data_IF_200018332011
#
_entry.id   IF_200018332011
#
_cell.length_a   1.000
_cell.length_b   1.000
_cell.length_c   1.000
_cell.angle_alpha   90.00
_cell.angle_beta   90.00
_cell.angle_gamma   90.00
#
_symmetry.space_group_name_H-M   'P 1'
#
loop_
_entity.id
_entity.type
_entity.pdbx_description
1 polymer ?
#
# COMPACT_ATOMS: atom_id res chain seq x y z
N UNK A 1 8.66 22.02 -41.34
CA UNK A 1 9.28 20.99 -40.52
C UNK A 1 9.45 21.31 -39.44
N UNK A 2 10.64 21.59 -39.08
CA UNK A 2 11.33 22.49 -37.61
C UNK A 2 10.25 23.01 -37.07
N UNK A 3 9.62 23.97 -37.36
CA UNK A 3 8.74 24.19 -36.42
C UNK A 3 7.95 23.98 -36.13
N UNK A 4 7.03 22.79 -36.35
CA UNK A 4 6.20 22.21 -35.90
C UNK A 4 6.81 21.17 -34.95
N UNK A 5 7.78 20.54 -35.15
CA UNK A 5 8.71 19.42 -34.34
C UNK A 5 8.80 20.23 -32.92
N UNK A 6 9.16 21.69 -32.82
CA UNK A 6 9.28 22.15 -31.65
C UNK A 6 8.22 22.06 -31.00
N UNK A 7 7.24 22.81 -31.35
CA UNK A 7 5.63 22.90 -31.02
C UNK A 7 5.28 21.32 -30.05
N UNK A 8 5.67 20.66 -30.96
CA UNK A 8 5.13 19.22 -30.39
C UNK A 8 5.99 18.46 -29.46
N UNK A 9 7.58 18.85 -29.34
CA UNK A 9 8.29 18.71 -28.17
C UNK A 9 8.05 19.55 -27.16
N UNK A 10 7.08 20.73 -26.97
CA UNK A 10 6.99 21.67 -25.83
C UNK A 10 5.90 20.93 -25.49
N UNK A 11 4.95 20.64 -26.39
CA UNK A 11 3.50 20.22 -25.78
C UNK A 11 3.37 18.75 -24.99
N UNK A 12 4.43 17.93 -25.66
CA UNK A 12 5.31 17.10 -24.46
C UNK A 12 5.53 16.96 -23.46
N UNK A 13 6.76 18.09 -23.15
CA UNK A 13 7.15 18.14 -21.72
C UNK A 13 5.88 19.13 -21.00
N UNK A 14 5.16 19.86 -21.77
CA UNK A 14 4.14 20.54 -20.70
C UNK A 14 3.12 19.29 -20.07
N UNK A 15 2.81 18.65 -20.77
CA UNK A 15 1.84 17.49 -20.51
C UNK A 15 2.81 16.03 -19.72
N UNK A 16 3.89 15.97 -19.44
CA UNK A 16 4.63 15.24 -18.63
C UNK A 16 5.05 15.78 -16.97
N UNK A 17 4.27 17.25 -17.02
CA UNK A 17 4.77 18.09 -15.81
C UNK A 17 3.62 18.11 -15.15
N UNK A 18 2.62 17.39 -15.47
CA UNK A 18 1.14 17.80 -14.86
C UNK A 18 0.54 16.78 -14.40
N UNK A 19 1.04 15.24 -14.28
CA UNK A 19 0.76 14.05 -13.77
C UNK A 19 1.20 14.06 -12.52
N UNK A 20 -0.20 13.85 -11.38
CA UNK A 20 0.20 13.78 -10.09
C UNK A 20 -0.77 12.48 -9.83
N UNK A 21 0.46 11.45 -9.22
CA UNK A 21 -0.30 10.81 -8.45
C UNK A 21 -1.12 10.47 -7.19
N UNK A 22 -1.87 9.84 -6.69
CA UNK A 22 -1.72 9.55 -5.02
C UNK A 22 -0.84 8.93 -4.29
N UNK A 23 -0.45 9.36 -3.07
CA UNK A 23 1.03 9.33 -2.39
C UNK A 23 0.45 8.05 -1.30
N UNK A 24 0.75 6.66 -1.36
CA UNK A 24 1.01 5.89 -0.28
C UNK A 24 2.02 5.71 0.39
N UNK A 25 1.88 5.71 1.59
CA UNK A 25 2.92 6.21 2.76
C UNK A 25 2.56 5.08 3.56
N UNK A 26 3.60 3.72 3.84
CA UNK A 26 3.80 2.60 4.46
C UNK A 26 5.20 2.90 5.64
N UNK A 27 4.45 2.43 6.64
CA UNK A 27 5.41 2.40 7.85
C UNK A 27 5.41 1.24 9.16
N UNK A 28 6.05 1.30 9.73
CA UNK A 28 7.86 1.41 9.42
C UNK A 28 8.11 0.40 7.99
N UNK A 29 9.19 0.86 7.91
CA UNK A 29 9.33 0.37 6.22
C UNK A 29 10.18 -0.58 6.30
N UNK A 30 10.86 -1.22 7.59
CA UNK A 30 11.29 -2.60 8.09
C UNK A 30 11.09 -2.74 9.39
N UNK A 31 10.86 -3.91 10.22
CA UNK A 31 10.47 -4.70 10.87
C UNK A 31 11.08 -5.62 11.52
N UNK A 32 11.89 -5.75 12.65
CA UNK A 32 12.31 -7.30 13.38
C UNK A 32 12.05 -7.28 14.46
N UNK A 33 11.04 -8.59 14.49
CA UNK A 33 10.48 -9.37 15.82
C UNK A 33 11.01 -10.19 16.15
N UNK A 34 10.59 -10.64 17.45
CA UNK A 34 11.26 -12.08 17.81
C UNK A 34 9.36 -12.92 17.36
N UNK A 35 10.09 -13.78 17.65
CA UNK A 35 8.61 -15.01 17.21
C UNK A 35 7.70 -14.96 18.62
N UNK A 36 6.14 -14.59 18.79
CA UNK A 36 5.63 -14.83 19.65
C UNK A 36 4.71 -13.19 20.31
N UNK A 37 5.72 -12.11 19.38
CA UNK A 37 5.38 -10.79 19.26
C UNK A 37 4.54 -10.11 18.27
N UNK A 38 3.58 -9.32 18.96
CA UNK A 38 2.50 -8.42 18.30
C UNK A 38 3.33 -7.34 17.58
N UNK A 39 2.79 -7.48 16.60
CA UNK A 39 3.17 -5.80 16.12
C UNK A 39 2.27 -4.95 14.38
N UNK A 40 2.49 -3.87 14.05
CA UNK A 40 1.85 -3.87 12.66
C UNK A 40 2.13 -2.79 12.05
N UNK A 41 1.67 -2.75 10.88
CA UNK A 41 1.90 -1.87 9.74
C UNK A 41 1.03 -1.29 9.42
N UNK A 42 1.16 0.22 8.99
CA UNK A 42 0.20 1.16 8.59
C UNK A 42 0.55 1.85 7.31
N UNK A 43 -0.76 2.29 6.49
CA UNK A 43 -0.25 2.78 5.24
C UNK A 43 -1.37 3.94 5.32
N UNK A 44 -0.76 5.27 5.09
CA UNK A 44 -1.25 6.25 5.19
C UNK A 44 -1.88 6.62 3.52
N UNK A 45 -2.40 7.40 3.15
CA UNK A 45 -2.90 8.06 2.05
C UNK A 45 -2.83 9.65 1.79
N UNK A 46 -2.42 9.78 0.44
CA UNK A 46 -2.87 11.26 0.95
C UNK A 46 -4.36 12.08 0.52
N UNK A 47 -5.26 10.87 -0.11
CA UNK A 47 -6.93 11.06 -0.75
C UNK A 47 -7.27 10.17 0.02
N UNK A 48 -9.11 10.20 0.07
CA UNK A 48 -9.89 9.07 0.48
C UNK A 48 -9.70 7.88 0.04
N UNK A 49 -10.47 6.66 0.15
CA UNK A 49 -9.55 5.57 -0.49
C UNK A 49 -11.51 4.75 -0.56
N UNK A 50 -11.74 4.16 -1.18
CA UNK A 50 -12.82 3.37 -1.59
C UNK A 50 -12.80 2.33 -0.95
N UNK A 51 -11.24 1.60 -1.10
CA UNK A 51 -10.97 0.17 -0.66
C UNK A 51 -9.36 0.05 -0.44
N UNK A 52 -9.36 -0.68 0.22
CA UNK A 52 -7.41 -1.39 0.44
C UNK A 52 -7.24 -3.05 0.59
N UNK A 53 -6.54 -3.41 0.36
CA UNK A 53 -5.54 -4.89 0.07
C UNK A 53 -4.62 -4.46 0.86
N UNK A 54 -4.37 -5.61 1.32
CA UNK A 54 -3.25 -6.40 1.77
C UNK A 54 -2.50 -7.46 1.64
N UNK A 55 -1.23 -7.31 0.92
CA UNK A 55 -0.70 -8.53 0.06
C UNK A 55 0.45 -9.08 1.26
N UNK A 56 0.79 -9.95 1.17
CA UNK A 56 2.05 -10.72 1.53
C UNK A 56 3.10 -11.06 0.04
N UNK A 57 3.94 -10.49 0.10
CA UNK A 57 4.86 -11.47 -0.87
C UNK A 57 5.47 -12.58 -1.00
N UNK A 58 4.96 -13.62 -1.65
CA UNK A 58 5.77 -15.46 -1.26
C UNK A 58 7.15 -14.79 -1.64
N UNK A 59 8.22 -16.32 -1.72
CA UNK A 59 9.44 -15.99 -1.64
C UNK A 59 9.54 -15.91 -3.47
N UNK A 60 8.88 -16.51 -4.26
CA UNK A 60 9.05 -16.03 -5.53
C UNK A 60 7.89 -15.01 -6.17
N UNK A 61 8.14 -14.22 -5.42
CA UNK A 61 7.74 -12.71 -6.05
C UNK A 61 6.14 -12.51 -6.14
N UNK A 62 5.61 -13.71 -6.19
CA UNK A 62 4.20 -13.51 -5.82
C UNK A 62 2.82 -13.04 -4.55
N UNK A 63 2.31 -12.02 -4.91
CA UNK A 63 1.42 -11.13 -4.03
C UNK A 63 0.64 -12.34 -4.00
N UNK A 64 0.22 -12.40 -2.57
CA UNK A 64 -0.79 -13.39 -1.95
C UNK A 64 -1.84 -12.38 -1.03
N UNK A 65 -2.86 -12.23 -1.07
CA UNK A 65 -3.98 -11.36 -0.91
C UNK A 65 -4.35 -11.91 0.47
N UNK A 66 -4.02 -10.86 1.70
CA UNK A 66 -4.35 -11.26 3.03
C UNK A 66 -5.50 -10.57 3.13
N UNK A 67 -6.00 -9.35 2.91
CA UNK A 67 -7.40 -8.63 3.03
C UNK A 67 -7.76 -8.30 1.92
N UNK A 68 -9.11 -7.90 2.47
CA UNK A 68 -9.67 -6.75 1.07
C UNK A 68 -10.85 -5.80 2.52
N UNK A 69 -10.85 -4.72 2.25
CA UNK A 69 -11.39 -4.34 2.79
C UNK A 69 -11.71 -2.57 2.43
N UNK A 70 -13.45 -2.28 2.20
CA UNK A 70 -14.12 -1.39 1.69
C UNK A 70 -14.23 -0.32 2.67
N UNK A 71 -14.18 -0.69 4.05
CA UNK A 71 -14.39 0.12 5.97
C UNK A 71 -14.16 -0.65 6.76
N UNK A 72 -13.97 -0.34 7.74
CA UNK A 72 -14.27 -0.88 9.10
C UNK A 72 -13.05 -2.32 9.53
N UNK A 73 -13.00 -3.15 10.27
CA UNK A 73 -11.76 -4.01 10.58
C UNK A 73 -12.52 -5.71 10.30
N UNK A 74 -11.25 -5.99 9.74
CA UNK A 74 -11.35 -7.71 9.44
C UNK A 74 -10.17 -8.42 9.95
N UNK A 75 -10.39 -9.61 10.58
CA UNK A 75 -9.23 -10.56 10.84
C UNK A 75 -9.56 -11.70 10.74
N UNK A 76 -8.68 -12.58 10.51
CA UNK A 76 -8.09 -14.12 10.03
C UNK A 76 -6.86 -14.26 10.76
N UNK A 77 -7.21 -14.88 12.25
CA UNK A 77 -6.14 -15.53 12.56
C UNK A 77 -5.33 -14.79 13.07
N UNK A 78 -4.09 -15.08 13.42
CA UNK A 78 -3.25 -14.01 14.18
C UNK A 78 -3.08 -12.62 13.05
N UNK A 79 -3.93 -12.06 11.96
CA UNK A 79 -4.07 -11.02 11.09
C UNK A 79 -5.14 -10.68 11.49
N UNK A 80 -4.94 -8.60 11.54
CA UNK A 80 -6.33 -8.37 11.89
C UNK A 80 -5.62 -7.05 11.05
N UNK A 81 -7.02 -6.64 10.14
CA UNK A 81 -6.66 -5.69 9.51
C UNK A 81 -7.55 -4.19 9.32
N UNK A 82 -7.21 -2.93 9.54
CA UNK A 82 -8.22 -1.86 9.82
C UNK A 82 -7.99 -1.06 8.95
N UNK A 83 -9.41 -1.10 8.18
CA UNK A 83 -9.27 0.20 7.41
C UNK A 83 -10.37 1.85 7.15
N UNK A 84 -10.47 3.33 7.60
CA UNK A 84 -10.80 3.66 8.03
C UNK A 84 -10.16 5.44 6.45
N UNK A 85 -11.64 5.21 5.70
CA UNK A 85 -11.56 6.48 4.40
C UNK A 85 -11.50 7.77 5.13
N UNK A 86 -11.86 7.89 5.97
CA UNK A 86 -12.27 9.45 6.05
C UNK A 86 -11.13 9.82 6.82
N UNK A 87 -10.41 9.13 7.92
CA UNK A 87 -8.68 9.23 9.04
C UNK A 87 -7.92 8.96 7.34
N UNK A 88 -7.87 8.42 6.65
CA UNK A 88 -7.32 8.09 5.09
C UNK A 88 -6.00 7.46 5.74
N UNK A 89 -6.30 5.96 6.12
CA UNK A 89 -5.10 5.27 7.01
C UNK A 89 -5.94 3.18 7.13
N UNK A 90 -4.99 2.71 6.36
CA UNK A 90 -5.32 1.25 7.09
C UNK A 90 -4.14 0.53 7.78
N UNK A 91 -4.47 -0.12 8.35
CA UNK A 91 -3.59 -0.73 9.12
C UNK A 91 -3.16 -2.49 8.92
N UNK A 92 -2.15 -3.13 9.50
CA UNK A 92 -2.05 -4.26 8.98
C UNK A 92 -1.17 -4.87 10.60
N UNK A 93 -1.89 -5.94 11.46
CA UNK A 93 -1.05 -6.11 12.39
C UNK A 93 -1.39 -7.43 12.86
N UNK A 94 -0.41 -7.97 13.77
CA UNK A 94 -0.11 -9.38 13.67
C UNK A 94 -0.09 -9.65 15.05
N UNK A 95 -0.88 -10.94 15.65
CA UNK A 95 -0.49 -10.54 17.47
C UNK A 95 0.39 -11.81 17.71
N UNK A 96 0.68 -12.67 16.77
CA UNK A 96 1.46 -13.52 17.83
C UNK A 96 2.34 -13.96 16.28
N UNK A 97 3.56 -13.44 15.89
CA UNK A 97 4.37 -13.17 14.51
C UNK A 97 4.83 -14.80 14.97
N UNK A 98 5.41 -15.70 13.90
CA UNK A 98 5.73 -17.00 13.57
C UNK A 98 7.01 -16.97 12.38
N UNK A 99 7.71 -17.70 11.87
CA UNK A 99 9.10 -17.57 11.22
C UNK A 99 8.48 -17.37 9.62
N UNK A 100 7.17 -18.22 9.84
CA UNK A 100 6.74 -18.02 8.69
C UNK A 100 6.38 -16.67 8.14
N UNK A 101 5.86 -15.99 8.62
CA UNK A 101 5.36 -14.44 8.60
C UNK A 101 6.33 -13.69 8.33
N UNK A 102 7.42 -14.05 8.50
CA UNK A 102 8.75 -12.92 7.95
C UNK A 102 8.63 -13.11 6.24
N UNK A 103 8.72 -11.64 5.78
CA UNK A 103 9.22 -11.35 4.16
C UNK A 103 8.19 -9.80 3.96
N UNK A 104 8.34 -9.85 2.99
CA UNK A 104 7.52 -8.00 2.26
C UNK A 104 5.97 -7.91 2.11
N UNK A 105 5.09 -6.95 2.73
CA UNK A 105 3.83 -6.74 3.04
C UNK A 105 3.61 -5.49 2.31
N UNK A 106 2.89 -5.48 1.18
CA UNK A 106 2.13 -4.52 0.19
C UNK A 106 0.55 -4.06 0.73
N UNK A 107 0.87 -2.51 0.72
CA UNK A 107 -1.02 -2.11 0.67
C UNK A 107 -0.55 -1.49 -0.82
N UNK A 108 -1.95 -2.00 -1.08
CA UNK A 108 -2.94 -1.00 -2.08
C UNK A 108 -3.77 -0.66 -2.03
N UNK A 109 -4.59 0.78 -2.66
CA UNK A 109 -5.53 1.17 -2.31
C UNK A 109 -6.43 1.56 -3.64
N UNK A 110 -7.59 1.43 -3.64
CA UNK A 110 -8.22 2.00 -5.19
C UNK A 110 -9.55 3.59 -4.31
N UNK A 111 -9.11 4.39 -4.97
CA UNK A 111 -9.80 5.63 -5.09
C UNK A 111 -10.99 5.60 -5.70
#
# INVERSE_FOLDING_TARGET
>A
MERSLGIVLGLLWVSLCWVRGIQVEQNPEALSLHEGAGSGLRCNFSTTMNSVQWFRQNPRGSLINLFFLASGTKENGRLKSTFDSKERYSTLHISDAQLEDSGTYFCAAEA
#
